data_IF_281464495998
#
_entry.id   IF_281464495998
#
_cell.length_a   1.000
_cell.length_b   1.000
_cell.length_c   1.000
_cell.angle_alpha   90.00
_cell.angle_beta   90.00
_cell.angle_gamma   90.00
#
_symmetry.space_group_name_H-M   'P 1'
#
loop_
_entity.id
_entity.type
_entity.pdbx_description
1 polymer ?
#
# COMPACT_ATOMS: atom_id res chain seq x y z
N UNK A 1 -16.57 -1.40 0.02
CA UNK A 1 -15.35 -1.46 0.81
C UNK A 1 -14.32 -0.60 0.20
N UNK A 2 -14.36 0.90 1.09
CA UNK A 2 -13.54 2.23 0.23
C UNK A 2 -12.29 2.20 1.15
N UNK A 3 -10.98 2.71 1.15
CA UNK A 3 -9.88 2.83 1.57
C UNK A 3 -8.54 2.92 0.95
N UNK A 4 -7.74 3.41 1.62
CA UNK A 4 -6.20 3.60 0.75
C UNK A 4 -5.83 2.54 0.22
N UNK A 5 -5.41 2.98 -0.48
CA UNK A 5 -4.25 1.32 -0.99
C UNK A 5 -3.13 1.05 -0.54
N UNK A 6 -2.78 0.31 0.18
CA UNK A 6 -1.69 0.23 1.17
C UNK A 6 -0.86 -0.06 0.12
N UNK A 7 -0.10 1.04 0.01
CA UNK A 7 1.78 0.68 -0.57
C UNK A 7 2.28 2.13 0.05
N UNK A 8 3.67 1.77 -0.32
CA UNK A 8 4.90 2.23 0.85
C UNK A 8 4.85 4.43 -0.01
N UNK A 9 4.79 4.16 -1.39
CA UNK A 9 4.48 5.33 -1.93
C UNK A 9 3.36 5.90 -1.61
N UNK A 10 2.53 5.79 -1.54
CA UNK A 10 0.81 6.32 -1.21
C UNK A 10 0.78 6.66 0.46
N UNK A 11 1.68 6.54 1.37
CA UNK A 11 2.11 6.97 3.14
C UNK A 11 3.19 7.79 3.12
N UNK A 12 3.34 8.29 2.16
CA UNK A 12 4.25 9.49 2.61
C UNK A 12 3.62 10.74 2.36
N UNK A 13 4.20 11.63 3.28
CA UNK A 13 3.64 12.73 3.57
C UNK A 13 4.42 13.75 2.54
N UNK A 14 4.64 13.39 1.42
CA UNK A 14 5.00 14.37 0.38
C UNK A 14 4.01 14.41 -0.96
N UNK A 15 3.33 15.21 -1.46
CA UNK A 15 2.80 14.98 -2.76
C UNK A 15 3.79 14.58 -4.07
N UNK A 16 3.01 13.82 -4.89
CA UNK A 16 3.29 13.40 -6.10
C UNK A 16 3.58 14.47 -7.20
N UNK A 17 4.68 15.30 -7.67
CA UNK A 17 5.10 16.39 -8.14
C UNK A 17 4.29 16.22 -9.61
N UNK A 18 3.74 17.52 -10.19
CA UNK A 18 3.01 17.82 -11.18
C UNK A 18 4.25 17.20 -12.18
N UNK A 19 3.59 16.76 -13.54
CA UNK A 19 4.20 16.01 -14.49
C UNK A 19 5.24 14.24 -14.30
N UNK A 20 4.64 13.84 -13.18
CA UNK A 20 5.49 12.68 -13.34
C UNK A 20 4.12 11.59 -13.77
N UNK A 21 4.78 10.57 -13.94
CA UNK A 21 3.56 9.43 -14.75
C UNK A 21 3.86 7.96 -13.56
N UNK A 22 2.34 8.32 -13.54
CA UNK A 22 2.47 6.82 -12.31
C UNK A 22 1.38 5.88 -12.80
N UNK A 23 2.28 4.62 -13.03
CA UNK A 23 1.44 3.73 -13.47
C UNK A 23 0.75 2.76 -12.28
N UNK A 24 -0.40 2.54 -12.03
CA UNK A 24 -0.55 1.46 -10.71
C UNK A 24 -1.71 0.35 -11.52
N UNK A 25 -0.76 -0.89 -11.62
CA UNK A 25 -1.33 -2.05 -11.79
C UNK A 25 -1.97 -2.51 -10.48
N UNK A 26 -3.20 -3.64 -10.30
CA UNK A 26 -3.76 -3.93 -9.08
C UNK A 26 -3.95 -5.61 -9.76
N UNK A 27 -3.06 -6.20 -9.17
CA UNK A 27 -3.30 -7.41 -9.76
C UNK A 27 -3.59 -8.49 -8.61
N UNK A 28 -4.56 -8.89 -9.03
CA UNK A 28 -5.15 -10.66 -7.72
C UNK A 28 -4.42 -11.64 -7.89
N UNK A 29 -4.46 -11.70 -6.64
CA UNK A 29 -4.16 -13.46 -6.19
C UNK A 29 -4.48 -14.59 -6.65
N UNK A 30 -4.19 -15.56 -6.47
CA UNK A 30 -4.59 -16.98 -6.97
C UNK A 30 -6.07 -16.52 -5.91
N UNK A 31 -7.14 -17.65 -6.66
CA UNK A 31 -8.46 -17.27 -5.52
C UNK A 31 -8.28 -18.31 -4.67
N UNK A 32 -7.30 -19.33 -4.09
CA UNK A 32 -7.17 -19.74 -3.19
C UNK A 32 -6.77 -18.58 -2.11
N UNK A 33 -5.90 -17.82 -2.08
CA UNK A 33 -5.35 -17.10 -1.04
C UNK A 33 -6.32 -15.76 -0.96
N UNK A 34 -7.52 -15.70 -1.34
CA UNK A 34 -8.25 -14.37 -1.90
C UNK A 34 -9.04 -14.35 -0.57
N UNK A 35 -9.64 -15.36 -0.07
CA UNK A 35 -10.70 -15.61 1.03
C UNK A 35 -9.77 -16.99 2.12
N UNK A 36 -10.07 -16.11 3.87
CA UNK A 36 -10.11 -16.81 4.26
C UNK A 36 -11.69 -18.12 4.60
N UNK A 37 -11.53 -19.15 4.33
CA UNK A 37 -12.78 -20.13 4.41
C UNK A 37 -12.70 -21.43 5.20
N UNK A 38 -13.78 -22.12 5.71
CA UNK A 38 -13.67 -23.35 6.13
C UNK A 38 -13.46 -24.14 5.40
N UNK A 39 -12.61 -25.14 5.44
CA UNK A 39 -12.55 -26.03 4.68
C UNK A 39 -13.56 -27.40 3.82
N UNK A 40 -14.63 -26.89 3.86
CA UNK A 40 -15.68 -27.54 3.44
C UNK A 40 -16.99 -26.32 2.47
N UNK A 41 -16.18 -24.98 2.36
CA UNK A 41 -16.75 -23.75 1.55
C UNK A 41 -16.23 -23.57 0.39
N UNK A 42 -17.23 -23.94 -0.70
CA UNK A 42 -16.60 -23.42 -1.96
C UNK A 42 -17.41 -21.88 -2.19
N UNK A 43 -16.53 -21.04 -1.83
CA UNK A 43 -16.44 -19.50 -2.10
C UNK A 43 -15.73 -18.75 -3.41
N UNK A 44 -16.74 -18.70 -3.86
CA UNK A 44 -15.68 -17.62 -5.47
C UNK A 44 -16.26 -16.29 -5.09
N UNK A 45 -14.57 -15.75 -4.85
CA UNK A 45 -14.69 -14.03 -5.07
C UNK A 45 -14.78 -13.34 -7.19
N UNK A 46 -15.37 -12.95 -6.91
CA UNK A 46 -15.93 -11.76 -8.18
C UNK A 46 -15.37 -10.31 -7.51
N UNK A 47 -14.84 -9.93 -8.39
CA UNK A 47 -14.68 -8.31 -8.28
C UNK A 47 -15.87 -7.76 -9.89
N UNK A 48 -16.97 -7.09 -9.38
CA UNK A 48 -17.99 -6.66 -10.37
C UNK A 48 -17.08 -5.08 -10.52
N UNK A 49 -16.96 -4.10 -9.50
CA UNK A 49 -16.67 -3.00 -10.00
C UNK A 49 -15.50 -2.60 -8.74
N UNK A 50 -14.47 -1.95 -9.50
CA UNK A 50 -13.37 -1.35 -8.55
C UNK A 50 -13.23 0.34 -9.53
N UNK A 51 -13.15 0.96 -8.74
CA UNK A 51 -12.58 2.21 -8.47
C UNK A 51 -11.39 3.15 -8.49
N UNK A 52 -10.24 3.94 -8.33
CA UNK A 52 -9.42 4.70 -7.58
C UNK A 52 -9.37 6.07 -7.83
N UNK A 53 -10.44 6.47 -7.05
CA UNK A 53 -10.32 7.69 -6.56
C UNK A 53 -9.01 8.70 -6.19
N UNK A 54 -8.38 9.91 -6.83
CA UNK A 54 -6.74 10.65 -6.81
C UNK A 54 -7.47 11.85 -6.55
N UNK A 55 -6.60 11.91 -4.81
CA UNK A 55 -7.09 13.56 -5.12
C UNK A 55 -5.70 14.71 -5.55
N UNK A 56 -6.73 15.76 -6.42
CA UNK A 56 -5.55 16.45 -7.43
C UNK A 56 -5.41 17.89 -6.30
N UNK A 57 -4.09 18.67 -5.75
CA UNK A 57 -4.49 19.75 -5.28
C UNK A 57 -4.01 20.40 -6.13
N UNK A 58 -4.24 21.83 -6.00
CA UNK A 58 -4.02 22.94 -7.19
C UNK A 58 -3.41 24.12 -6.06
N UNK A 59 -1.76 24.21 -6.42
CA UNK A 59 -1.25 24.58 -6.37
C UNK A 59 -1.11 26.37 -6.96
N UNK A 60 -0.80 27.28 -6.72
CA UNK A 60 -0.38 28.75 -6.80
C UNK A 60 0.45 28.83 -8.56
N UNK A 61 0.06 29.59 -8.80
CA UNK A 61 0.78 29.69 -9.88
C UNK A 61 2.34 30.12 -9.92
N UNK A 62 2.22 30.82 -9.24
CA UNK A 62 3.84 31.20 -8.96
C UNK A 62 5.01 29.84 -7.97
N UNK A 63 4.64 29.25 -7.48
CA UNK A 63 4.81 28.54 -7.04
C UNK A 63 4.43 26.95 -7.71
N UNK A 64 4.66 26.77 -8.77
CA UNK A 64 4.61 26.11 -10.32
C UNK A 64 5.10 26.55 -10.45
N UNK A 65 5.39 27.85 -10.93
CA UNK A 65 6.29 28.28 -11.40
C UNK A 65 7.86 27.79 -10.89
N UNK A 66 8.26 27.79 -9.78
CA UNK A 66 9.09 27.86 -8.98
C UNK A 66 9.53 26.23 -9.32
N UNK A 67 8.69 25.60 -8.99
CA UNK A 67 8.42 23.88 -9.32
C UNK A 67 9.11 23.09 -10.81
N UNK A 68 8.70 24.48 -12.03
CA UNK A 68 9.27 23.52 -13.03
C UNK A 68 10.52 24.04 -13.52
N UNK A 69 10.98 25.12 -12.27
CA UNK A 69 12.54 25.65 -12.78
C UNK A 69 13.40 24.06 -11.49
N UNK A 70 13.25 23.67 -10.68
CA UNK A 70 13.67 23.42 -9.61
C UNK A 70 14.15 22.04 -10.07
N UNK A 71 13.06 21.09 -10.71
CA UNK A 71 13.96 19.84 -11.80
C UNK A 71 15.35 20.49 -12.52
N UNK A 72 15.67 21.06 -12.89
CA UNK A 72 16.94 21.46 -13.55
C UNK A 72 17.96 21.49 -12.90
N UNK A 73 17.91 22.23 -11.76
CA UNK A 73 18.80 21.86 -10.49
C UNK A 73 18.69 20.61 -9.50
N UNK A 74 17.88 20.17 -9.22
CA UNK A 74 17.99 19.11 -8.18
C UNK A 74 16.29 18.05 -8.73
N UNK A 75 16.89 17.02 -8.42
CA UNK A 75 16.37 16.07 -8.73
C UNK A 75 15.15 15.12 -7.79
N UNK A 76 14.20 15.43 -7.68
CA UNK A 76 13.51 15.15 -6.19
C UNK A 76 13.31 13.46 -6.28
N UNK A 77 13.78 13.78 -4.68
CA UNK A 77 13.93 12.34 -4.01
C UNK A 77 12.68 12.09 -2.82
N UNK A 78 11.90 11.04 -3.27
CA UNK A 78 11.25 10.38 -2.45
C UNK A 78 11.29 9.24 -1.48
N UNK A 79 11.61 9.53 -0.07
CA UNK A 79 12.06 8.68 0.89
C UNK A 79 11.17 7.47 1.33
N UNK A 80 11.47 6.38 0.44
CA UNK A 80 10.64 4.71 0.68
C UNK A 80 10.98 4.19 1.64
N UNK A 81 10.14 4.26 2.87
CA UNK A 81 10.29 3.01 3.81
C UNK A 81 9.35 2.11 3.86
N UNK A 82 10.32 0.95 3.48
CA UNK A 82 9.70 -0.25 3.08
C UNK A 82 8.83 -1.49 4.03
N UNK A 83 7.92 -1.01 4.31
CA UNK A 83 7.46 -2.48 5.32
C UNK A 83 7.25 -3.35 5.08
N UNK A 84 8.15 -4.60 5.30
CA UNK A 84 8.16 -5.94 5.48
C UNK A 84 7.13 -6.69 5.58
N UNK A 85 6.06 -7.30 4.84
CA UNK A 85 5.04 -8.24 5.59
C UNK A 85 5.82 -9.45 6.04
N UNK A 86 6.63 -9.82 7.19
CA UNK A 86 7.09 -11.15 7.03
C UNK A 86 5.68 -11.73 7.30
N UNK A 87 5.83 -13.02 6.66
CA UNK A 87 4.84 -14.32 6.49
C UNK A 87 5.53 -15.36 7.31
N UNK A 88 4.83 -16.34 8.85
CA UNK A 88 5.28 -16.78 9.00
C UNK A 88 4.32 -17.96 8.84
N UNK A 89 4.65 -19.25 8.30
CA UNK A 89 3.49 -20.25 8.37
C UNK A 89 3.44 -21.05 10.14
N UNK A 90 2.83 -20.95 10.52
CA UNK A 90 2.07 -22.02 11.85
C UNK A 90 1.81 -22.89 11.46
N UNK A 91 2.19 -23.87 11.89
CA UNK A 91 1.68 -25.51 11.66
C UNK A 91 0.45 -26.17 12.56
N UNK A 92 -0.53 -26.61 12.01
CA UNK A 92 -1.67 -27.20 13.45
C UNK A 92 -1.09 -28.21 14.30
N UNK A 93 -0.60 -27.45 15.29
CA UNK A 93 -0.05 -28.14 16.37
C UNK A 93 1.04 -27.46 17.61
N UNK A 94 1.33 -26.08 16.77
CA UNK A 94 2.22 -24.83 17.40
C UNK A 94 1.04 -23.80 17.61
N UNK A 95 0.39 -24.32 18.79
CA UNK A 95 -0.60 -23.17 19.25
C UNK A 95 0.40 -21.91 20.38
N UNK A 96 1.23 -22.14 20.72
CA UNK A 96 2.31 -21.36 22.13
C UNK A 96 3.21 -20.46 21.17
N UNK A 97 3.56 -20.04 19.82
CA UNK A 97 3.97 -19.06 19.59
C UNK A 97 3.14 -17.48 19.09
N UNK A 98 3.49 -16.90 20.52
CA UNK A 98 2.78 -15.41 20.35
C UNK A 98 3.57 -14.74 19.04
N UNK A 99 3.66 -14.99 17.68
CA UNK A 99 3.97 -13.79 16.63
C UNK A 99 2.65 -13.81 15.52
N UNK A 100 1.53 -13.62 16.36
CA UNK A 100 0.63 -13.20 15.58
C UNK A 100 0.96 -11.19 15.13
N UNK A 101 0.74 -11.42 13.59
CA UNK A 101 1.20 -10.01 12.87
C UNK A 101 1.36 -9.03 13.60
N UNK A 102 2.58 -8.50 14.84
CA UNK A 102 3.00 -7.19 14.74
C UNK A 102 2.92 -6.02 13.75
N UNK A 103 1.85 -5.82 12.93
CA UNK A 103 2.21 -4.24 12.78
C UNK A 103 2.73 -3.49 13.99
N UNK A 104 3.58 -2.95 13.56
CA UNK A 104 4.53 -1.75 13.82
C UNK A 104 4.26 -1.55 15.26
N UNK A 105 4.66 -1.72 16.09
CA UNK A 105 4.61 -0.94 17.59
C UNK A 105 3.86 -1.12 18.96
N UNK A 106 3.26 -2.88 18.79
CA UNK A 106 2.67 -3.51 19.97
C UNK A 106 3.05 -4.76 20.14
N UNK A 107 4.40 -4.95 20.43
CA UNK A 107 4.64 -6.23 20.85
C UNK A 107 5.15 -6.08 22.22
N UNK A 108 4.34 -6.26 23.57
CA UNK A 108 5.32 -6.08 24.91
C UNK A 108 6.21 -6.80 25.11
N UNK A 109 7.33 -6.14 25.36
CA UNK A 109 8.75 -6.79 25.85
C UNK A 109 8.20 -8.27 27.45
N UNK A 110 8.64 -9.03 27.11
CA UNK A 110 8.66 -10.18 27.96
C UNK A 110 10.03 -9.93 28.54
#
# INVERSE_FOLDING_TARGET
MIGKLHCDIFSQDRLLRKLVNLKVKLIRNKPEFCLIAPANGNYKLIIEHASLFVHKVKVSPDVLLGHKKAPQSTSVRYPIDRILSKMYSISKGLFHSRKIMCFWDKCPDD
#
